data_IF_900349272165
#
_entry.id   IF_900349272165
#
_cell.length_a   1.000
_cell.length_b   1.000
_cell.length_c   1.000
_cell.angle_alpha   90.00
_cell.angle_beta   90.00
_cell.angle_gamma   90.00
#
_symmetry.space_group_name_H-M   'P 1'
#
loop_
_entity.id
_entity.type
_entity.pdbx_description
1 polymer ?
#
# COMPACT_ATOMS: atom_id res chain seq x y z
N UNK A 1 30.01 -21.40 -2.09
CA UNK A 1 29.43 -21.17 -3.19
C UNK A 1 28.58 -19.62 -2.48
N UNK A 2 29.40 -18.82 -2.19
CA UNK A 2 28.41 -17.69 -1.51
C UNK A 2 27.44 -16.96 -2.35
N UNK A 3 26.21 -17.70 -2.06
CA UNK A 3 25.07 -16.93 -2.45
C UNK A 3 24.65 -15.33 -2.11
N UNK A 4 25.72 -14.44 -3.11
CA UNK A 4 24.80 -12.81 -2.46
C UNK A 4 23.78 -13.00 -2.40
N UNK A 5 23.17 -12.21 -1.20
CA UNK A 5 22.16 -12.27 -0.81
C UNK A 5 21.14 -11.31 -2.09
N UNK A 6 20.28 -11.80 -2.81
CA UNK A 6 19.17 -11.47 -4.19
C UNK A 6 18.74 -10.22 -3.44
N UNK A 7 19.09 -9.62 -3.91
CA UNK A 7 18.10 -7.95 -3.68
C UNK A 7 16.80 -8.19 -3.59
N UNK A 8 16.18 -7.99 -2.44
CA UNK A 8 14.00 -8.24 -2.04
C UNK A 8 14.03 -7.86 -3.17
N UNK A 9 13.07 -8.59 -3.71
CA UNK A 9 12.66 -8.40 -5.36
C UNK A 9 11.29 -7.04 -4.61
N UNK A 10 10.97 -6.60 -5.55
CA UNK A 10 10.07 -5.29 -5.36
C UNK A 10 9.04 -5.86 -5.00
N UNK A 11 8.79 -4.85 -4.03
CA UNK A 11 6.81 -4.90 -3.38
C UNK A 11 5.93 -5.07 -4.89
N UNK A 12 4.30 -5.42 -4.90
CA UNK A 12 3.97 -6.20 -6.16
C UNK A 12 2.64 -5.15 -5.88
N UNK A 13 2.18 -4.43 -6.70
CA UNK A 13 0.73 -3.33 -6.39
C UNK A 13 -0.41 -3.74 -7.94
N UNK A 14 -0.31 -5.18 -8.09
CA UNK A 14 -0.91 -5.26 -9.41
C UNK A 14 -2.24 -5.72 -9.00
N UNK A 15 -2.37 -6.22 -7.85
CA UNK A 15 -4.06 -6.77 -7.43
C UNK A 15 -5.40 -5.82 -7.92
N UNK A 16 -4.92 -4.62 -8.10
CA UNK A 16 -5.23 -3.86 -8.53
C UNK A 16 -6.75 -2.93 -7.03
N UNK A 17 -6.32 -3.29 -6.11
CA UNK A 17 -6.62 -2.55 -4.03
C UNK A 17 -5.64 -3.00 -3.65
N UNK A 18 -5.35 -1.72 -2.83
CA UNK A 18 -4.33 -2.19 -1.72
C UNK A 18 -4.44 -3.63 -0.52
N UNK A 19 -5.56 -3.45 -0.35
CA UNK A 19 -6.12 -4.83 0.32
C UNK A 19 -5.87 -5.82 -0.45
N UNK A 20 -5.54 -6.14 -1.14
CA UNK A 20 -5.26 -7.41 -2.08
C UNK A 20 -3.85 -7.65 -2.52
N UNK A 21 -3.15 -6.34 -3.04
CA UNK A 21 -1.67 -6.12 -2.81
C UNK A 21 -0.94 -6.32 -1.51
N UNK A 22 -1.68 -5.99 -0.36
CA UNK A 22 -1.17 -5.98 1.17
C UNK A 22 -1.06 -8.36 1.13
N UNK A 23 -1.77 -8.89 0.56
CA UNK A 23 -1.76 -10.24 0.28
C UNK A 23 -0.44 -10.59 -0.68
N UNK A 24 -0.01 -9.76 -1.71
CA UNK A 24 1.08 -9.82 -2.77
C UNK A 24 2.58 -10.35 -1.96
N UNK A 25 2.57 -9.35 -0.67
CA UNK A 25 3.78 -9.23 0.27
C UNK A 25 3.76 -10.36 0.48
N UNK A 26 3.12 -11.64 1.14
CA UNK A 26 3.34 -13.07 1.70
C UNK A 26 3.92 -13.92 0.63
N UNK A 27 3.76 -13.45 -0.89
CA UNK A 27 4.07 -14.31 -1.66
C UNK A 27 4.78 -14.00 -3.02
N UNK A 28 5.88 -14.60 -3.35
CA UNK A 28 6.23 -16.31 -2.77
C UNK A 28 7.08 -16.29 -1.50
N UNK A 29 7.99 -15.01 -1.04
CA UNK A 29 8.69 -14.94 0.25
C UNK A 29 7.55 -13.73 0.97
N UNK A 30 8.04 -13.60 2.26
CA UNK A 30 7.61 -13.23 3.13
C UNK A 30 8.23 -11.64 2.68
N UNK A 31 7.98 -10.14 2.41
CA UNK A 31 8.47 -9.29 2.28
C UNK A 31 8.53 -7.82 3.34
N UNK A 32 7.11 -8.28 4.18
CA UNK A 32 7.41 -7.60 5.56
C UNK A 32 8.29 -7.63 7.06
N UNK A 33 9.63 -7.66 7.02
CA UNK A 33 10.22 -8.13 7.42
C UNK A 33 10.59 -7.03 8.82
N UNK A 34 10.86 -6.06 8.04
CA UNK A 34 11.14 -4.71 9.63
C UNK A 34 10.36 -3.70 9.36
N UNK A 35 9.91 -3.07 10.18
CA UNK A 35 9.02 -1.45 9.91
C UNK A 35 9.21 -0.73 9.10
N UNK A 36 10.21 -0.60 8.19
CA UNK A 36 10.83 -0.26 7.82
C UNK A 36 10.00 -0.61 5.45
N UNK A 37 10.35 -1.81 5.79
CA UNK A 37 9.16 -2.70 4.85
C UNK A 37 7.92 -2.60 4.87
N UNK A 38 7.08 -2.04 5.66
CA UNK A 38 6.02 -1.63 6.33
C UNK A 38 5.54 -0.03 5.83
N UNK A 39 6.45 0.33 6.06
CA UNK A 39 6.32 1.86 5.91
C UNK A 39 6.39 2.25 3.98
N UNK A 40 7.62 1.46 3.51
CA UNK A 40 7.57 1.67 2.01
C UNK A 40 6.81 0.85 1.62
N UNK A 41 6.10 -0.19 1.56
CA UNK A 41 5.28 -0.90 1.26
C UNK A 41 3.74 -0.14 0.91
N UNK A 42 3.84 0.95 2.53
CA UNK A 42 2.22 1.83 2.51
C UNK A 42 2.60 3.08 1.55
N UNK A 43 3.49 3.22 1.64
CA UNK A 43 4.28 4.53 0.41
C UNK A 43 3.95 4.22 -1.00
N UNK A 44 4.42 3.04 -1.43
CA UNK A 44 3.86 2.11 -2.96
C UNK A 44 2.72 1.94 -3.28
N UNK A 45 1.70 1.37 -2.24
CA UNK A 45 0.53 0.86 -1.94
C UNK A 45 -0.33 2.24 -2.20
N UNK A 46 0.50 3.58 -2.14
CA UNK A 46 -0.45 4.66 -2.15
C UNK A 46 -1.27 5.41 -0.68
N UNK A 47 -1.28 4.57 0.55
CA UNK A 47 -1.84 4.53 1.88
C UNK A 47 -1.36 6.38 2.70
N UNK A 48 0.25 5.81 2.39
CA UNK A 48 1.21 7.17 2.49
C UNK A 48 1.21 8.12 1.29
N UNK A 49 1.15 9.45 1.31
CA UNK A 49 1.89 10.12 0.07
C UNK A 49 3.52 9.96 0.37
N UNK A 50 3.98 9.81 -0.31
CA UNK A 50 5.58 9.83 -0.83
C UNK A 50 6.14 11.28 -0.60
N UNK A 51 5.16 12.36 -0.13
CA UNK A 51 6.13 13.52 0.11
C UNK A 51 4.84 13.73 1.17
N UNK A 52 5.44 14.04 2.45
CA UNK A 52 4.73 14.30 3.57
C UNK A 52 5.56 13.58 4.87
N UNK A 53 4.47 13.87 6.17
CA UNK A 53 5.16 13.08 7.31
C UNK A 53 5.05 11.57 7.23
N UNK A 54 6.29 10.99 7.25
CA UNK A 54 6.28 9.71 7.59
C UNK A 54 6.29 9.25 8.99
N UNK A 55 5.59 8.39 8.97
CA UNK A 55 5.80 7.19 10.74
C UNK A 55 6.79 6.99 10.58
N UNK A 56 7.48 6.59 12.24
CA UNK A 56 8.66 6.12 12.52
C UNK A 56 8.15 5.11 13.01
N UNK A 57 8.58 3.70 12.03
CA UNK A 57 8.79 2.27 12.34
C UNK A 57 8.74 2.02 13.29
N UNK A 58 8.03 1.07 14.15
CA UNK A 58 7.92 0.08 15.29
C UNK A 58 8.41 -0.95 14.88
N UNK A 59 8.96 -1.94 16.19
CA UNK A 59 9.82 -3.31 15.77
C UNK A 59 8.41 -4.27 15.38
N UNK A 60 7.23 -4.24 16.23
CA UNK A 60 6.46 -4.71 16.41
C UNK A 60 5.31 -4.44 14.98
N UNK A 61 5.76 -3.89 14.25
CA UNK A 61 4.77 -3.40 13.32
C UNK A 61 4.74 -4.70 12.05
N UNK A 62 5.71 -5.20 11.69
CA UNK A 62 5.69 -6.24 11.11
C UNK A 62 4.56 -7.48 11.11
N UNK A 63 4.63 -7.69 12.32
CA UNK A 63 4.13 -9.25 12.99
C UNK A 63 2.08 -8.46 13.03
N UNK A 64 1.84 -7.16 13.29
CA UNK A 64 0.89 -6.43 13.31
C UNK A 64 0.24 -7.06 11.71
N UNK A 65 1.04 -6.33 10.89
CA UNK A 65 0.42 -6.14 9.37
C UNK A 65 0.06 -7.80 9.19
N UNK A 66 1.57 -8.77 9.75
CA UNK A 66 1.14 -9.64 8.82
C UNK A 66 -0.50 -10.71 9.52
N UNK A 67 -0.26 -10.46 11.02
CA UNK A 67 -1.50 -10.69 11.27
C UNK A 67 -2.74 -10.20 10.58
N UNK A 68 -2.77 -9.16 10.30
CA UNK A 68 -4.25 -8.20 9.74
C UNK A 68 -4.16 -8.73 8.46
N UNK A 69 -2.99 -8.69 7.55
CA UNK A 69 -3.08 -9.66 6.13
C UNK A 69 -3.63 -11.13 6.10
N UNK A 70 -3.22 -12.20 6.90
CA UNK A 70 -4.09 -13.06 7.52
C UNK A 70 -5.70 -13.12 7.59
N UNK A 71 -6.17 -12.40 8.67
CA UNK A 71 -7.51 -12.36 8.18
C UNK A 71 -8.06 -11.49 7.36
N UNK A 72 -7.41 -10.90 6.62
CA UNK A 72 -7.67 -10.38 5.26
C UNK A 72 -8.00 -11.69 4.07
N UNK A 73 -6.84 -12.16 4.13
CA UNK A 73 -6.88 -13.04 2.79
C UNK A 73 -7.60 -14.13 3.25
N UNK A 74 -8.04 -14.60 4.60
CA UNK A 74 -9.13 -15.61 5.12
C UNK A 74 -10.91 -15.20 4.60
N UNK A 75 -11.19 -14.10 4.96
CA UNK A 75 -11.91 -13.19 4.56
C UNK A 75 -12.71 -13.18 2.98
N UNK A 76 -11.25 -12.73 2.01
CA UNK A 76 -11.61 -12.57 0.89
C UNK A 76 -11.70 -13.70 -0.08
N UNK A 77 -10.71 -15.37 0.29
CA UNK A 77 -11.12 -16.52 0.10
C UNK A 77 -12.45 -16.72 0.50
N UNK A 78 -12.87 -17.00 1.20
CA UNK A 78 -14.36 -17.02 2.14
C UNK A 78 -14.92 -16.34 1.23
N UNK A 79 -15.32 -15.18 1.16
CA UNK A 79 -16.51 -14.65 0.32
C UNK A 79 -16.18 -15.21 -1.33
N UNK A 80 -14.99 -15.30 -1.90
CA UNK A 80 -14.93 -16.34 -3.15
C UNK A 80 -15.31 -17.51 -3.33
N UNK A 81 -15.90 -18.39 -1.93
CA UNK A 81 -16.22 -19.26 -2.17
C UNK A 81 -17.91 -19.69 -1.29
N UNK A 82 -18.46 -18.82 -1.59
CA UNK A 82 -19.52 -18.39 -0.55
C UNK A 82 -19.36 -18.68 0.86
N UNK A 83 -18.26 -19.23 1.51
CA UNK A 83 -18.38 -19.34 2.97
C UNK A 83 -18.29 -17.72 3.86
N UNK A 84 -18.44 -18.23 5.22
CA UNK A 84 -18.23 -17.40 6.23
C UNK A 84 -17.01 -17.43 7.00
N UNK A 85 -16.50 -16.77 7.52
CA UNK A 85 -15.42 -16.13 8.29
C UNK A 85 -15.23 -15.19 9.17
N UNK A 86 -15.76 -15.94 10.36
CA UNK A 86 -16.89 -14.42 10.70
C UNK A 86 -15.65 -13.83 12.37
N UNK A 87 -14.44 -14.40 12.73
CA UNK A 87 -13.26 -14.20 13.03
C UNK A 87 -12.68 -12.76 12.24
N UNK A 88 -12.84 -13.52 11.21
CA UNK A 88 -12.21 -12.36 10.10
C UNK A 88 -12.42 -11.29 9.81
N UNK A 89 -13.94 -11.51 9.16
CA UNK A 89 -14.92 -10.37 9.71
C UNK A 89 -15.03 -9.44 10.90
N UNK A 90 -14.90 -9.98 11.97
CA UNK A 90 -15.13 -9.03 13.22
C UNK A 90 -13.98 -8.60 14.04
N UNK A 91 -12.30 -8.94 13.21
CA UNK A 91 -11.18 -8.24 13.43
C UNK A 91 -10.95 -7.12 12.18
N UNK A 92 -10.86 -7.37 11.76
CA UNK A 92 -11.82 -6.34 10.23
C UNK A 92 -12.41 -5.14 10.94
N UNK A 93 -14.01 -5.54 11.31
CA UNK A 93 -14.78 -4.15 11.88
C UNK A 93 -14.19 -3.69 12.79
N UNK A 94 -13.26 -4.70 13.75
CA UNK A 94 -12.69 -3.84 15.11
C UNK A 94 -11.37 -2.61 14.20
N UNK A 95 -10.90 -3.45 13.46
CA UNK A 95 -9.49 -2.31 12.82
C UNK A 95 -10.31 -0.94 12.39
N UNK A 96 -11.52 -0.98 11.53
CA UNK A 96 -11.90 -0.62 10.80
C UNK A 96 -12.55 1.01 11.33
N UNK A 97 -12.97 0.86 13.12
CA UNK A 97 -13.46 1.39 14.05
C UNK A 97 -12.31 2.86 14.03
N UNK A 98 -11.10 2.44 14.00
CA UNK A 98 -10.02 3.53 14.31
C UNK A 98 -9.92 4.41 13.27
N UNK A 99 -9.82 5.85 13.89
CA UNK A 99 -9.46 6.88 13.07
C UNK A 99 -9.04 6.71 11.46
N UNK A 100 -9.27 6.92 10.35
CA UNK A 100 -8.38 7.31 9.07
C UNK A 100 -6.99 8.16 9.15
N UNK A 101 -6.01 8.21 8.50
CA UNK A 101 -5.43 9.19 8.50
C UNK A 101 -5.94 10.70 8.04
N UNK A 102 -5.54 11.90 8.46
CA UNK A 102 -6.39 12.76 7.84
C UNK A 102 -5.72 13.76 6.73
N UNK A 103 -6.71 13.33 5.75
CA UNK A 103 -6.14 14.05 4.22
C UNK A 103 -6.21 15.63 4.52
N UNK A 104 -4.53 16.04 3.87
CA UNK A 104 -4.84 17.33 3.40
C UNK A 104 -3.90 17.65 2.23
N UNK A 105 -4.43 18.82 1.45
CA UNK A 105 -3.85 19.13 0.25
C UNK A 105 -2.42 19.85 0.29
N UNK A 106 -1.66 19.47 -0.29
CA UNK A 106 -0.28 20.49 -0.17
C UNK A 106 -0.27 21.51 -1.07
N UNK A 107 0.83 22.24 -1.62
CA UNK A 107 1.15 22.79 -2.94
C UNK A 107 2.58 22.44 -2.75
N UNK A 108 3.05 21.91 -4.51
CA UNK A 108 4.28 21.66 -4.99
C UNK A 108 5.10 22.48 -5.02
N UNK A 109 6.21 22.59 -5.25
CA UNK A 109 6.62 23.63 -5.86
C UNK A 109 6.64 24.31 -7.31
N UNK A 110 5.88 23.64 -8.13
CA UNK A 110 5.53 24.01 -9.60
C UNK A 110 4.08 24.56 -9.18
N UNK A 111 3.67 24.47 -7.73
CA UNK A 111 2.22 25.51 -7.64
C UNK A 111 1.08 24.29 -7.77
N UNK A 112 1.21 23.44 -7.92
CA UNK A 112 0.29 21.40 -8.24
C UNK A 112 0.22 21.52 -6.56
N UNK A 113 -1.73 20.99 -7.14
CA UNK A 113 -1.63 20.49 -5.77
C UNK A 113 -1.85 19.12 -5.75
N UNK A 114 -0.99 18.54 -4.79
CA UNK A 114 -0.48 17.13 -4.19
C UNK A 114 -1.05 16.57 -3.05
N UNK A 115 -2.06 15.34 -3.21
CA UNK A 115 -2.30 14.60 -1.47
C UNK A 115 -1.46 14.40 -0.70
N UNK A 116 -1.65 14.83 0.52
CA UNK A 116 -0.69 14.96 1.83
C UNK A 116 -1.90 14.60 2.96
N UNK A 117 -0.85 14.37 4.20
CA UNK A 117 -1.61 14.22 5.52
C UNK A 117 -1.12 14.98 6.51
N UNK A 118 -2.25 15.28 7.22
CA UNK A 118 -2.28 16.28 8.27
C UNK A 118 -0.71 15.74 9.26
N UNK A 119 -0.62 14.37 9.80
CA UNK A 119 0.00 14.44 10.48
C UNK A 119 0.73 12.63 10.08
N UNK A 120 2.04 12.30 10.38
CA UNK A 120 2.40 10.86 9.97
C UNK A 120 1.27 10.15 10.72
N UNK A 121 0.71 8.97 9.94
CA UNK A 121 0.00 8.29 10.51
C UNK A 121 0.42 7.06 11.12
N UNK A 122 -0.69 6.63 12.39
CA UNK A 122 -0.21 5.94 13.35
C UNK A 122 -0.26 4.24 12.43
N UNK A 123 0.16 3.58 13.21
CA UNK A 123 0.01 2.03 12.69
C UNK A 123 -1.77 1.44 12.94
N UNK A 124 -2.68 2.22 13.73
CA UNK A 124 -3.96 1.78 13.81
C UNK A 124 -4.58 2.27 13.21
N UNK A 125 -4.24 3.73 12.03
CA UNK A 125 -4.78 3.94 10.78
C UNK A 125 -4.74 3.94 9.69
N UNK A 126 -2.98 3.32 9.63
CA UNK A 126 -3.09 2.47 8.63
C UNK A 126 -3.73 1.22 8.34
N UNK A 127 -3.98 0.19 9.57
CA UNK A 127 -4.74 -0.77 9.69
C UNK A 127 -6.13 -0.58 8.99
N UNK A 128 -6.32 0.45 9.65
CA UNK A 128 -8.31 0.89 9.45
C UNK A 128 -8.74 1.16 8.28
N UNK A 129 -7.15 1.78 7.09
CA UNK A 129 -7.54 1.90 6.02
C UNK A 129 -7.71 0.73 5.12
N UNK A 130 -6.74 -0.21 5.51
CA UNK A 130 -6.84 -1.23 4.50
C UNK A 130 -7.58 -2.59 5.39
N UNK A 131 -8.52 -2.43 6.46
CA UNK A 131 -9.75 -3.00 6.86
C UNK A 131 -10.97 -2.32 6.01
N UNK A 132 -10.98 -1.07 6.04
CA UNK A 132 -12.49 -0.17 5.70
C UNK A 132 -12.31 -0.93 3.42
N UNK A 133 -10.97 -0.61 2.89
CA UNK A 133 -10.80 -1.01 1.59
C UNK A 133 -10.86 -2.58 1.44
N UNK A 134 -10.67 -3.35 2.02
CA UNK A 134 -11.59 -5.08 2.22
C UNK A 134 -12.70 -5.16 2.19
N UNK A 135 -13.27 -4.04 3.38
CA UNK A 135 -14.90 -4.45 3.62
C UNK A 135 -15.71 -3.79 2.41
N UNK A 136 -14.90 -2.51 2.21
CA UNK A 136 -15.42 -1.69 1.11
C UNK A 136 -15.87 -2.37 -0.11
N UNK A 137 -14.66 -2.92 -0.54
CA UNK A 137 -14.31 -4.40 -1.39
C UNK A 137 -15.38 -5.26 -1.57
N UNK A 138 -15.84 -6.13 -0.51
CA UNK A 138 -16.58 -6.96 -0.36
C UNK A 138 -17.97 -6.95 -0.21
N UNK A 139 -18.23 -5.64 0.18
CA UNK A 139 -19.90 -5.00 0.22
C UNK A 139 -20.01 -4.17 -0.84
N UNK A 140 -19.52 -3.90 -1.86
CA UNK A 140 -19.93 -2.80 -2.67
C UNK A 140 -20.77 -3.92 -3.64
N UNK A 141 -22.07 -3.21 -3.72
CA UNK A 141 -23.11 -4.05 -4.89
C UNK A 141 -23.15 -3.85 -6.08
N UNK A 142 -22.15 -2.38 -6.58
CA UNK A 142 -22.36 -1.72 -7.82
C UNK A 142 -20.60 -2.49 -8.22
N UNK A 143 -20.23 -3.36 -7.55
CA UNK A 143 -18.82 -3.94 -7.96
C UNK A 143 -18.93 -4.54 -9.56
N UNK A 144 -18.70 -3.78 -10.57
CA UNK A 144 -18.56 -4.70 -11.96
C UNK A 144 -17.26 -5.82 -12.12
N UNK A 145 -16.40 -5.24 -11.39
CA UNK A 145 -14.75 -6.13 -11.65
C UNK A 145 -15.16 -7.08 -10.87
N UNK A 146 -14.92 -8.97 -11.20
CA UNK A 146 -14.48 -9.72 -10.24
C UNK A 146 -13.43 -9.76 -9.58
N UNK A 147 -13.61 -10.33 -8.38
CA UNK A 147 -12.31 -10.54 -8.14
C UNK A 147 -12.18 -12.59 -8.13
N UNK A 148 -10.91 -13.14 -8.77
CA UNK A 148 -10.22 -13.89 -9.23
C UNK A 148 -8.98 -14.56 -8.66
N UNK A 149 -8.57 -15.62 -8.51
CA UNK A 149 -7.93 -16.64 -8.11
C UNK A 149 -6.78 -16.83 -9.23
N UNK A 150 -5.58 -16.48 -8.75
CA UNK A 150 -4.43 -16.45 -9.87
C UNK A 150 -4.62 -17.48 -10.73
N UNK A 151 -4.39 -17.98 -11.96
CA UNK A 151 -4.10 -19.29 -12.83
C UNK A 151 -2.33 -19.74 -12.91
N UNK A 152 -1.88 -18.94 -12.42
CA UNK A 152 -0.34 -19.43 -12.37
C UNK A 152 0.13 -20.36 -11.57
N UNK A 153 0.67 -21.47 -11.85
CA UNK A 153 1.05 -22.41 -11.36
C UNK A 153 1.47 -22.11 -9.62
N UNK A 154 1.06 -22.65 -8.94
CA UNK A 154 1.27 -22.31 -7.33
C UNK A 154 1.10 -21.01 -6.60
N UNK A 155 0.26 -20.13 -7.47
CA UNK A 155 0.34 -18.47 -6.76
C UNK A 155 -0.59 -19.03 -6.27
N UNK A 156 -1.36 -18.50 -5.20
CA UNK A 156 -2.51 -18.38 -4.07
C UNK A 156 -3.28 -16.96 -4.49
N UNK A 157 -2.40 -15.99 -4.85
CA UNK A 157 -3.11 -15.04 -5.08
C UNK A 157 -4.42 -14.77 -5.05
N UNK A 158 -5.01 -13.80 -5.13
CA UNK A 158 -6.25 -12.86 -5.66
C UNK A 158 -6.23 -11.76 -6.09
N UNK A 159 -6.61 -11.60 -7.43
CA UNK A 159 -6.89 -10.07 -7.43
C UNK A 159 -8.26 -9.30 -7.89
N UNK A 160 -8.57 -7.97 -7.96
CA UNK A 160 -9.52 -7.97 -8.50
C UNK A 160 -9.50 -6.87 -10.26
N UNK A 161 -10.01 -8.06 -11.08
CA UNK A 161 -9.92 -7.98 -12.62
C UNK A 161 -10.73 -6.58 -13.68
N UNK A 162 -9.90 -5.38 -13.35
CA UNK A 162 -10.16 -4.29 -13.71
C UNK A 162 -10.24 -4.46 -15.20
N UNK A 163 -9.08 -5.56 -15.87
CA UNK A 163 -8.96 -5.16 -16.73
C UNK A 163 -10.11 -5.04 -18.45
N UNK A 164 -9.78 -4.55 -19.47
CA UNK A 164 -11.03 -4.43 -19.99
C UNK A 164 -11.58 -5.88 -20.63
N UNK A 165 -12.64 -6.14 -20.40
CA UNK A 165 -13.69 -7.72 -20.81
C UNK A 165 -13.41 -8.67 -19.68
N UNK A 166 -12.28 -8.14 -18.81
CA UNK A 166 -12.12 -8.78 -17.57
C UNK A 166 -11.89 -10.38 -17.94
N UNK A 167 -10.71 -10.45 -19.31
CA UNK A 167 -10.23 -11.46 -19.21
C UNK A 167 -8.44 -12.08 -18.74
N UNK A 168 -8.57 -11.24 -17.33
CA UNK A 168 -7.09 -11.68 -16.83
C UNK A 168 -7.06 -12.87 -16.25
N UNK A 169 -5.73 -13.58 -16.72
CA UNK A 169 -5.87 -14.83 -16.12
C UNK A 169 -4.86 -14.69 -14.70
N UNK A 170 -3.91 -14.08 -14.59
CA UNK A 170 -3.07 -14.13 -13.88
C UNK A 170 -2.85 -12.58 -13.27
N UNK A 171 -2.65 -12.70 -11.61
CA UNK A 171 -2.66 -11.52 -11.27
C UNK A 171 -1.27 -10.45 -11.49
N UNK A 172 -0.40 -10.85 -12.48
CA UNK A 172 0.30 -9.75 -12.53
C UNK A 172 1.16 -11.06 -14.28
N UNK A 173 0.73 -9.47 -15.40
CA UNK A 173 1.37 -10.29 -16.54
C UNK A 173 2.79 -10.72 -16.41
N UNK A 174 4.01 -9.68 -15.86
CA UNK A 174 4.64 -9.57 -15.61
C UNK A 174 5.72 -10.83 -14.81
N UNK A 175 4.99 -11.26 -13.84
CA UNK A 175 5.44 -12.09 -12.60
C UNK A 175 4.74 -13.65 -13.42
N UNK A 176 3.47 -13.65 -13.32
CA UNK A 176 2.93 -14.87 -13.07
C UNK A 176 2.95 -15.12 -14.50
N UNK A 177 2.08 -14.54 -15.55
CA UNK A 177 2.30 -14.45 -16.86
C UNK A 177 3.57 -14.35 -17.84
N UNK A 178 4.42 -13.89 -17.10
CA UNK A 178 5.37 -14.80 -17.64
C UNK A 178 6.43 -16.04 -17.27
N UNK A 179 5.93 -16.00 -15.94
CA UNK A 179 6.58 -17.37 -15.67
C UNK A 179 5.73 -18.79 -16.13
N UNK A 180 4.38 -18.40 -16.66
CA UNK A 180 3.87 -19.28 -17.53
C UNK A 180 4.36 -19.38 -19.20
N UNK A 181 4.52 -18.54 -19.64
CA UNK A 181 5.36 -18.90 -21.06
C UNK A 181 6.29 -18.72 -20.52
N UNK A 182 7.66 -18.85 -19.89
CA UNK A 182 8.48 -19.85 -19.81
C UNK A 182 8.38 -20.75 -19.27
N UNK A 183 7.87 -21.59 -18.56
CA UNK A 183 7.14 -22.40 -18.28
C UNK A 183 6.63 -23.66 -19.75
N UNK A 184 5.55 -22.97 -20.52
CA UNK A 184 5.15 -23.36 -21.53
C UNK A 184 6.37 -23.70 -23.08
N UNK A 185 7.53 -22.98 -22.83
CA UNK A 185 8.67 -22.61 -23.54
C UNK A 185 9.44 -23.96 -22.81
N UNK A 186 9.47 -23.85 -21.74
CA UNK A 186 10.67 -25.16 -21.14
C UNK A 186 9.64 -26.69 -21.95
N UNK A 187 8.72 -26.39 -21.46
CA UNK A 187 7.88 -27.75 -22.11
C UNK A 187 8.65 -28.49 -23.71
N UNK A 188 7.93 -27.32 -23.80
CA UNK A 188 7.99 -27.61 -25.92
C UNK A 188 9.35 -27.67 -26.41
N UNK A 189 10.72 -27.39 -25.44
CA UNK A 189 11.70 -27.63 -25.89
C UNK A 189 12.27 -28.62 -25.57
N UNK A 190 12.03 -29.47 -24.40
CA UNK A 190 12.37 -30.59 -22.99
C UNK A 190 11.80 -31.74 -24.25
N UNK A 191 10.47 -31.30 -24.78
CA UNK A 191 10.01 -32.91 -25.68
C UNK A 191 10.59 -33.40 -26.58
N UNK A 192 11.40 -32.43 -27.20
CA UNK A 192 11.93 -33.02 -28.35
C UNK A 192 11.20 -32.69 -29.60
N UNK A 193 9.96 -31.68 -29.49
CA UNK A 193 9.39 -31.58 -30.51
C UNK A 193 10.23 -30.86 -31.59
N UNK A 194 10.16 -31.12 -32.90
CA UNK A 194 10.97 -30.26 -33.83
C UNK A 194 10.33 -29.16 -34.19
N UNK A 195 10.58 -27.75 -33.45
CA UNK A 195 10.28 -26.41 -34.41
C UNK A 195 9.63 -26.17 -35.41
N UNK A 196 7.81 -26.08 -35.54
CA UNK A 196 7.39 -26.10 -36.45
C UNK A 196 7.94 -25.34 -37.26
N UNK A 197 8.62 -25.70 -38.61
CA UNK A 197 8.96 -25.44 -40.08
C UNK A 197 7.61 -24.55 -40.25
N UNK A 198 7.74 -23.25 -40.70
CA UNK A 198 6.61 -22.75 -41.24
C UNK A 198 6.24 -23.45 -42.41
N UNK A 199 5.31 -24.30 -43.08
CA UNK A 199 5.27 -25.14 -44.38
C UNK A 199 5.28 -23.94 -45.03
N UNK A 200 6.48 -23.67 -45.88
CA UNK A 200 6.55 -23.06 -46.50
C UNK A 200 5.58 -23.43 -47.98
N UNK A 201 4.62 -22.43 -47.97
CA UNK A 201 3.49 -22.56 -48.79
C UNK A 201 3.74 -22.83 -50.74
N UNK A 202 4.25 -24.57 -50.42
CA UNK A 202 4.66 -25.03 -51.75
C UNK A 202 3.71 -24.72 -53.28
N UNK A 203 4.07 -23.80 -53.17
CA UNK A 203 3.00 -23.33 -54.59
C UNK A 203 3.37 -22.04 -55.50
N UNK A 204 3.74 -22.73 -56.74
CA UNK A 204 4.40 -21.80 -57.64
C UNK A 204 5.97 -21.65 -57.64
N UNK A 205 6.70 -23.11 -58.07
CA UNK A 205 7.95 -22.47 -58.86
C UNK A 205 8.70 -21.08 -59.96
N UNK A 206 9.03 -20.41 -59.45
CA UNK A 206 9.81 -19.12 -60.15
C UNK A 206 11.55 -19.60 -60.02
N UNK A 207 12.16 -20.10 -61.01
CA UNK A 207 13.87 -20.01 -61.00
C UNK A 207 13.62 -18.37 -60.75
N UNK A 208 14.77 -18.30 -59.61
CA UNK A 208 15.11 -16.97 -58.73
C UNK A 208 16.86 -16.79 -59.46
N UNK A 209 17.02 -16.68 -60.81
CA UNK A 209 18.57 -16.15 -61.12
C UNK A 209 19.18 -14.90 -60.11
N UNK A 210 19.86 -14.82 -59.43
CA UNK A 210 21.03 -14.65 -58.71
C UNK A 210 21.44 -13.11 -59.52
N UNK A 211 20.62 -11.86 -59.17
CA UNK A 211 21.01 -10.89 -59.83
C UNK A 211 22.71 -9.99 -59.33
N UNK A 212 23.03 -9.94 -60.13
CA UNK A 212 24.61 -9.33 -59.68
C UNK A 212 24.61 -7.92 -59.22
N UNK A 213 24.93 -8.27 -57.84
CA UNK A 213 25.22 -6.68 -56.58
C UNK A 213 26.24 -5.70 -57.22
N UNK A 214 25.11 -4.80 -57.75
CA UNK A 214 26.00 -3.27 -58.04
C UNK A 214 26.50 -2.92 -56.39
N UNK A 215 27.89 -2.19 -56.61
CA UNK A 215 28.75 -1.54 -55.47
C UNK A 215 27.37 -0.45 -54.74
N UNK A 216 27.92 -0.21 -53.62
CA UNK A 216 27.03 0.42 -52.92
C UNK A 216 28.00 2.39 -52.56
N UNK A 217 27.43 3.16 -53.28
CA UNK A 217 27.64 4.36 -52.78
C UNK A 217 28.64 5.02 -51.53
N UNK A 218 29.38 5.68 -51.48
CA UNK A 218 30.00 5.97 -49.92
C UNK A 218 29.11 6.95 -48.99
N UNK A 219 29.22 6.45 -47.81
CA UNK A 219 28.24 7.42 -46.96
C UNK A 219 29.18 8.62 -46.44
N UNK A 220 27.80 9.63 -46.88
CA UNK A 220 28.31 11.07 -46.23
C UNK A 220 28.02 10.98 -45.11
N UNK A 221 29.16 11.88 -43.96
CA UNK A 221 29.62 11.55 -42.34
C UNK A 221 28.26 12.32 -41.79
N UNK A 222 28.03 11.64 -40.72
CA UNK A 222 27.34 12.51 -39.99
C UNK A 222 27.34 13.84 -39.18
N UNK A 223 26.52 15.06 -38.99
CA UNK A 223 26.74 16.17 -38.41
C UNK A 223 26.98 15.84 -36.85
N UNK A 224 28.04 16.52 -36.66
CA UNK A 224 28.39 16.43 -35.26
C UNK A 224 27.65 17.47 -34.36
N UNK A 225 27.28 16.68 -33.14
CA UNK A 225 26.69 17.56 -31.82
C UNK A 225 27.21 18.79 -31.56
N UNK A 226 26.46 19.86 -31.74
CA UNK A 226 26.66 21.34 -31.01
C UNK A 226 27.00 21.08 -29.79
N UNK A 227 28.09 21.67 -29.71
CA UNK A 227 28.45 21.75 -27.86
C UNK A 227 27.88 23.50 -27.14
N UNK A 228 26.77 22.87 -26.66
CA UNK A 228 26.37 24.10 -25.86
C UNK A 228 27.68 25.13 -24.86
N UNK A 229 28.30 26.30 -24.78
CA UNK A 229 28.90 26.86 -23.59
C UNK A 229 28.15 26.89 -22.54
N UNK A 230 28.63 26.27 -21.90
CA UNK A 230 28.33 26.34 -19.78
C UNK A 230 28.18 27.73 -19.60
N UNK A 231 27.00 27.95 -19.00
CA UNK A 231 26.44 29.41 -18.59
C UNK A 231 27.28 29.81 -17.41
N UNK A 232 28.01 30.96 -17.51
CA UNK A 232 28.54 31.51 -16.32
C UNK A 232 28.34 31.61 -14.78
N UNK A 233 29.19 31.19 -13.85
CA UNK A 233 28.63 31.45 -12.38
C UNK A 233 28.25 32.68 -12.44
N UNK A 234 26.75 32.65 -11.00
CA UNK A 234 26.71 33.81 -11.27
C UNK A 234 26.74 33.91 -9.88
N UNK A 235 27.81 34.90 -9.48
CA UNK A 235 28.78 35.36 -8.36
C UNK A 235 27.36 35.83 -6.69
N UNK A 236 27.24 35.00 -5.81
CA UNK A 236 26.34 35.66 -5.01
C UNK A 236 27.10 36.71 -4.04
N UNK A 237 26.18 37.65 -4.59
CA UNK A 237 26.13 39.06 -3.56
C UNK A 237 24.91 38.98 -2.59
N UNK A 238 25.67 39.06 -1.36
CA UNK A 238 24.56 39.00 -0.07
C UNK A 238 24.06 39.95 0.28
N UNK A 239 22.87 40.22 0.23
CA UNK A 239 22.13 40.78 0.74
C UNK A 239 21.45 40.83 1.95
N UNK A 240 22.14 41.75 3.56
CA UNK A 240 21.76 41.82 4.67
C UNK A 240 20.32 41.66 4.42
N UNK A 241 20.31 40.77 5.48
CA UNK A 241 18.85 40.76 6.54
C UNK A 241 18.52 41.84 7.34
N UNK A 242 17.55 42.60 7.04
CA UNK A 242 16.69 43.34 7.51
C UNK A 242 15.51 43.00 8.06
N UNK A 243 15.00 42.90 9.81
CA UNK A 243 13.93 42.17 9.82
C UNK A 243 12.77 43.27 9.56
N UNK A 244 11.79 41.91 9.50
CA UNK A 244 10.07 42.72 9.21
C UNK A 244 9.86 43.07 10.76
N UNK A 245 8.99 44.52 9.96
CA UNK A 245 7.81 44.52 11.08
C UNK A 245 6.36 44.53 11.14
N UNK A 246 6.55 44.05 12.61
CA UNK A 246 5.00 43.07 12.77
C UNK A 246 4.24 44.02 12.48
N UNK A 247 2.89 44.04 11.93
CA UNK A 247 2.15 44.58 10.87
C UNK A 247 0.64 43.78 12.66
N UNK A 248 -0.24 45.08 13.04
CA UNK A 248 -1.05 44.63 14.02
C UNK A 248 -2.07 44.01 12.61
N UNK A 249 -2.69 42.26 13.37
CA UNK A 249 -3.84 41.94 13.27
C UNK A 249 -5.66 42.92 12.95
N UNK A 250 -5.53 43.78 12.01
CA UNK A 250 -6.84 44.44 12.35
C UNK A 250 -8.12 43.36 12.71
N UNK A 251 -8.71 43.50 13.47
CA UNK A 251 -10.17 42.54 13.97
C UNK A 251 -11.13 42.63 13.08
N UNK A 252 -11.84 41.75 12.73
CA UNK A 252 -12.85 41.42 11.75
C UNK A 252 -14.04 42.23 12.54
N UNK A 253 -14.92 42.90 11.97
CA UNK A 253 -16.08 43.63 12.35
C UNK A 253 -16.84 42.08 13.61
N UNK A 254 -17.57 42.86 14.30
CA UNK A 254 -18.63 41.60 15.15
C UNK A 254 -19.86 41.63 14.47
N UNK A 255 -20.44 40.73 14.30
CA UNK A 255 -21.96 40.57 14.02
C UNK A 255 -23.05 41.07 14.73
N UNK A 256 -23.99 42.27 14.97
CA UNK A 256 -24.86 42.29 15.44
C UNK A 256 -25.24 41.02 16.19
N UNK A 257 -25.66 40.78 17.39
CA UNK A 257 -26.15 39.78 18.05
C UNK A 257 -25.65 38.59 19.16
N UNK A 258 -24.25 39.23 19.02
CA UNK A 258 -23.57 37.71 19.66
C UNK A 258 -23.45 38.39 21.14
N UNK A 259 -23.93 37.29 22.74
CA UNK A 259 -23.41 37.86 23.77
C UNK A 259 -22.33 37.72 24.08
N UNK A 260 -21.76 38.17 24.89
CA UNK A 260 -21.04 38.16 25.54
C UNK A 260 -20.10 37.39 26.22
N UNK A 261 -18.88 36.71 26.22
CA UNK A 261 -18.30 35.46 26.61
C UNK A 261 -18.19 35.57 28.08
N UNK A 262 -18.45 34.86 28.86
CA UNK A 262 -18.46 34.35 30.19
C UNK A 262 -17.57 34.86 30.84
N UNK A 263 -16.67 35.19 31.99
CA UNK A 263 -15.25 35.87 32.55
C UNK A 263 -14.80 33.90 33.31
N UNK A 264 -13.82 34.07 32.53
CA UNK A 264 -12.66 32.44 32.93
C UNK A 264 -12.38 32.98 34.62
N UNK A 265 -12.67 31.81 35.28
CA UNK A 265 -12.26 31.63 36.66
C UNK A 265 -10.83 30.62 36.75
N UNK A 266 -9.75 31.44 37.28
CA UNK A 266 -8.83 31.18 37.34
C UNK A 266 -9.37 30.44 38.95
N UNK A 267 -8.80 29.38 38.74
CA UNK A 267 -8.65 28.35 40.22
C UNK A 267 -7.19 27.91 40.06
N UNK A 268 -6.57 29.10 40.93
CA UNK A 268 -5.11 28.75 41.71
C UNK A 268 -5.68 28.01 42.73
N UNK A 269 -5.43 27.04 43.22
CA UNK A 269 -5.06 26.36 44.65
C UNK A 269 -4.02 25.43 44.31
N UNK A 270 -3.14 25.86 45.81
CA UNK A 270 -2.33 24.87 46.15
C UNK A 270 -2.54 23.44 47.01
N UNK A 271 -1.85 22.45 47.12
CA UNK A 271 -1.89 21.26 47.52
C UNK A 271 -0.86 20.50 47.79
N UNK A 272 0.29 20.76 48.89
CA UNK A 272 1.28 19.60 49.35
C UNK A 272 1.07 18.93 50.34
N UNK A 273 1.76 17.97 50.58
CA UNK A 273 2.36 17.57 51.66
C UNK A 273 1.01 16.45 51.83
N UNK A 274 1.68 14.97 51.35
CA UNK A 274 2.05 13.84 52.08
C UNK A 274 1.16 13.19 53.27
N UNK A 275 0.65 12.16 53.34
CA UNK A 275 0.23 11.43 54.61
C UNK A 275 1.83 11.15 55.25
N UNK A 276 1.42 9.92 56.75
CA UNK A 276 0.63 8.66 56.51
C UNK A 276 0.25 8.29 58.08
N UNK A 277 -0.53 7.20 57.87
CA UNK A 277 -0.71 6.44 59.20
C UNK A 277 -1.22 5.23 58.70
N UNK A 278 -0.62 3.91 59.22
CA UNK A 278 -1.52 2.74 58.81
C UNK A 278 -2.16 2.46 60.35
N UNK A 279 -2.90 1.65 60.79
CA UNK A 279 -3.70 0.75 61.87
C UNK A 279 -4.60 0.25 61.78
N UNK A 280 -4.90 -1.06 61.57
CA UNK A 280 -5.68 -1.71 62.25
C UNK A 280 -6.76 -2.52 61.97
N UNK A 281 -6.78 -4.09 61.88
CA UNK A 281 -7.34 -5.00 62.46
C UNK A 281 -8.74 -5.24 61.93
N UNK A 282 -9.19 -6.66 61.40
CA UNK A 282 -9.91 -7.29 62.22
C UNK A 282 -10.95 -8.07 61.55
N UNK A 283 -11.68 -9.46 61.22
CA UNK A 283 -12.50 -10.31 60.96
C UNK A 283 -12.91 -10.79 59.85
N UNK A 284 -12.03 -11.78 59.00
CA UNK A 284 -12.59 -13.24 59.65
C UNK A 284 -14.34 -13.32 59.28
N UNK A 285 -14.03 -14.28 58.71
CA UNK A 285 -15.17 -15.53 58.79
C UNK A 285 -16.09 -15.93 57.36
N UNK A 286 -15.85 -16.95 56.47
CA UNK A 286 -16.65 -17.90 55.89
C UNK A 286 -17.53 -18.02 55.12
N UNK A 287 -17.04 -18.23 53.78
CA UNK A 287 -18.03 -19.51 52.59
C UNK A 287 -18.56 -20.75 53.25
N UNK A 288 -18.89 -21.23 52.60
CA UNK A 288 -20.04 -21.36 51.69
C UNK A 288 -21.52 -22.47 51.73
N UNK A 289 -22.74 -22.17 51.23
CA UNK A 289 -23.19 -23.33 50.50
C UNK A 289 -24.35 -23.03 49.98
N UNK A 290 -24.88 -22.97 48.57
CA UNK A 290 -25.31 -24.07 48.05
C UNK A 290 -26.65 -24.86 48.64
N UNK A 291 -27.39 -24.36 47.53
CA UNK A 291 -28.40 -25.20 46.66
C UNK A 291 -29.03 -25.11 45.55
N UNK A 292 -29.60 -25.81 45.06
CA UNK A 292 -30.11 -26.52 43.60
C UNK A 292 -31.28 -26.65 43.81
N UNK A 293 -32.18 -26.46 42.44
CA UNK A 293 -33.11 -27.15 41.89
C UNK A 293 -34.60 -26.22 41.61
N UNK A 294 -35.58 -25.94 40.69
CA UNK A 294 -35.92 -27.36 39.90
C UNK A 294 -36.50 -26.84 38.48
N UNK A 295 -36.22 -27.48 37.44
CA UNK A 295 -37.15 -28.27 36.52
C UNK A 295 -38.53 -27.53 36.10
N UNK A 296 -39.12 -27.37 34.81
CA UNK A 296 -40.18 -28.14 34.63
C UNK A 296 -40.82 -26.51 34.24
N UNK A 297 -41.67 -25.99 33.49
CA UNK A 297 -42.37 -26.88 32.05
C UNK A 297 -42.26 -25.41 31.31
#
# INVERSE_FOLDING_TARGET
MSLLPVAPAPFRYDAGRPCLDLLATGHPVERLVTGEDVVGWCVGAGLIPARGPLPLPQPHWPAAVREVRGHLGRLVDASLGGRRAPQALDRLNALALAAPPVPQAARAHDGRLVAGLHSAPTLSALLSLLARDTLTLLTDPGRTAPLRRCEGEGCPLIYLDTSRGQRRRWCSSEVCGNRERVARHRRRTATGAPPRTPLLNRRRGLIFRPALTRPSAPHSPAPQPRTHPAPPAIEERGVGRSPAKAHPRKRAPRRKGEPPPAPRRDSRTVDGCSAPSEGGLGGRYTRPRDQRRTTAS
#
